data_IF_303185775698
#
_entry.id   IF_303185775698
#
_cell.length_a   1.000
_cell.length_b   1.000
_cell.length_c   1.000
_cell.angle_alpha   90.00
_cell.angle_beta   90.00
_cell.angle_gamma   90.00
#
_symmetry.space_group_name_H-M   'P 1'
#
loop_
_entity.id
_entity.type
_entity.pdbx_description
1 polymer ?
#
# COMPACT_ATOMS: atom_id res chain seq x y z
N UNK A 1 -1.46 -12.04 6.74
CA UNK A 1 -1.19 -12.34 4.70
C UNK A 1 -2.52 -11.85 4.34
N UNK A 2 -3.00 -10.63 3.41
CA UNK A 2 -4.31 -10.09 3.38
C UNK A 2 -4.08 -10.95 1.34
N UNK A 3 -5.27 -11.64 0.94
CA UNK A 3 -4.58 -12.17 -0.46
C UNK A 3 -4.75 -11.11 -1.49
N UNK A 4 -6.24 -10.09 -1.26
CA UNK A 4 -7.35 -9.44 -1.99
C UNK A 4 -6.45 -8.30 -2.37
N UNK A 5 -5.57 -7.98 -1.11
CA UNK A 5 -4.70 -6.23 -1.09
C UNK A 5 -3.26 -6.86 -2.05
N UNK A 6 -3.05 -7.94 -1.55
CA UNK A 6 -1.54 -8.26 -2.60
C UNK A 6 -2.53 -8.69 -3.80
N UNK A 7 -3.40 -8.91 -4.50
CA UNK A 7 -3.27 -9.45 -5.46
C UNK A 7 -3.50 -8.04 -6.64
N UNK A 8 -4.11 -6.92 -5.67
CA UNK A 8 -4.67 -5.61 -6.45
C UNK A 8 -2.95 -4.96 -6.37
N UNK A 9 -2.64 -5.03 -5.24
CA UNK A 9 -0.89 -4.08 -5.23
C UNK A 9 -0.10 -4.49 -6.98
N UNK A 10 -0.69 -6.26 -6.61
CA UNK A 10 -0.05 -6.59 -8.47
C UNK A 10 -0.40 -6.32 -9.80
N UNK A 11 -1.60 -6.06 -9.11
CA UNK A 11 -2.56 -6.24 -10.48
C UNK A 11 -1.99 -4.14 -10.97
N UNK A 12 -2.23 -3.28 -10.03
CA UNK A 12 -1.68 -1.62 -10.23
C UNK A 12 -0.09 -1.82 -10.60
N UNK A 13 0.50 -2.66 -10.04
CA UNK A 13 1.96 -2.60 -10.51
C UNK A 13 2.29 -2.99 -12.17
N UNK A 14 1.63 -4.04 -12.65
CA UNK A 14 1.71 -4.85 -13.80
C UNK A 14 0.83 -4.36 -15.28
N UNK A 15 -0.31 -3.90 -14.65
CA UNK A 15 -1.56 -3.53 -15.11
C UNK A 15 -2.01 -2.07 -15.07
N UNK A 16 -0.94 -1.43 -16.54
CA UNK A 16 -1.69 0.03 -16.96
C UNK A 16 -3.08 0.47 -16.84
N UNK A 17 -3.56 -0.49 -17.51
CA UNK A 17 -5.00 -0.02 -17.73
C UNK A 17 -6.09 -0.04 -16.77
N UNK A 18 -5.26 -1.31 -15.57
CA UNK A 18 -6.23 -1.03 -14.28
C UNK A 18 -6.17 -0.29 -13.88
N UNK A 19 -4.50 0.50 -13.76
CA UNK A 19 -4.71 1.30 -13.16
C UNK A 19 -5.08 2.71 -12.85
N UNK A 20 -5.37 3.18 -14.65
CA UNK A 20 -5.57 4.06 -15.03
C UNK A 20 -7.46 3.89 -15.23
N UNK A 21 -8.02 2.92 -14.80
CA UNK A 21 -9.47 2.48 -14.48
C UNK A 21 -9.59 2.76 -12.85
N UNK A 22 -8.35 2.08 -11.87
CA UNK A 22 -8.37 2.55 -10.34
C UNK A 22 -8.49 3.55 -10.20
N UNK A 23 -7.54 4.38 -11.04
CA UNK A 23 -7.76 6.28 -10.79
C UNK A 23 -8.74 6.95 -11.01
N UNK A 24 -9.56 6.59 -12.31
CA UNK A 24 -10.80 7.34 -12.62
C UNK A 24 -12.07 6.97 -12.00
N UNK A 25 -12.28 5.70 -11.81
CA UNK A 25 -13.02 5.03 -11.04
C UNK A 25 -13.07 4.38 -9.74
N UNK A 26 -12.56 4.44 -9.23
CA UNK A 26 -12.19 3.70 -7.56
C UNK A 26 -13.01 2.85 -7.18
N UNK A 27 -14.54 3.66 -6.88
CA UNK A 27 -15.29 2.72 -6.49
C UNK A 27 -15.49 1.33 -6.73
N UNK A 28 -15.55 1.36 -7.87
CA UNK A 28 -15.96 0.09 -8.69
C UNK A 28 -14.45 -0.34 -9.40
N UNK A 29 -13.34 -0.48 -9.26
CA UNK A 29 -12.02 -0.81 -9.46
C UNK A 29 -11.73 -1.63 -8.27
N UNK A 30 -12.15 -0.66 -6.68
CA UNK A 30 -12.47 -1.64 -5.38
C UNK A 30 -13.32 -3.03 -5.17
N UNK A 31 -14.04 -2.53 -6.15
CA UNK A 31 -15.21 -3.68 -5.68
C UNK A 31 -15.08 -4.86 -6.69
N UNK A 32 -14.50 -4.48 -8.08
CA UNK A 32 -14.05 -5.10 -9.00
C UNK A 32 -12.67 -6.43 -8.41
N UNK A 33 -11.95 -6.04 -7.08
CA UNK A 33 -10.93 -6.24 -6.81
C UNK A 33 -11.21 -6.89 -5.43
N UNK A 34 -12.14 -6.52 -5.07
CA UNK A 34 -12.60 -7.60 -3.50
C UNK A 34 -11.90 -6.98 -2.10
N UNK A 35 -11.77 -5.31 -2.35
CA UNK A 35 -10.91 -4.83 -1.57
C UNK A 35 -11.71 -3.26 -0.93
N UNK A 36 -11.60 -2.64 0.10
CA UNK A 36 -12.20 -1.55 0.46
C UNK A 36 -11.72 -0.29 -0.34
N UNK A 37 -12.37 0.80 -0.80
CA UNK A 37 -12.00 1.79 -1.67
C UNK A 37 -10.32 2.08 -0.51
N UNK A 38 -10.51 2.39 0.17
CA UNK A 38 -9.38 2.93 1.40
C UNK A 38 -8.28 1.84 1.25
N UNK A 39 -8.60 0.99 1.21
CA UNK A 39 -7.47 0.28 0.71
C UNK A 39 -6.79 0.42 -0.93
N UNK A 40 -7.64 0.62 -1.41
CA UNK A 40 -7.16 0.94 -2.60
C UNK A 40 -6.55 1.88 -3.20
N UNK A 41 -7.26 3.15 -2.02
CA UNK A 41 -6.14 4.39 -2.36
C UNK A 41 -5.21 4.69 -1.93
N UNK A 42 -4.91 3.22 -0.93
CA UNK A 42 -3.83 3.06 0.16
C UNK A 42 -2.33 2.79 -1.40
N UNK A 43 -2.96 1.99 -2.16
CA UNK A 43 -2.25 1.35 -3.42
C UNK A 43 -1.63 2.32 -4.01
N UNK A 44 -3.05 2.72 -4.25
CA UNK A 44 -2.57 4.02 -5.84
C UNK A 44 -1.38 5.17 -5.13
N UNK A 45 -1.67 5.55 -4.12
CA UNK A 45 -1.41 6.34 -3.24
C UNK A 45 0.21 6.15 -2.98
N UNK A 46 0.58 4.84 -2.86
CA UNK A 46 1.44 4.54 -1.92
C UNK A 46 1.53 4.91 -0.77
N UNK A 47 0.70 4.80 0.11
CA UNK A 47 0.90 4.51 1.22
C UNK A 47 1.06 3.33 2.49
N UNK A 48 2.48 2.99 1.84
CA UNK A 48 3.01 1.79 2.07
C UNK A 48 2.81 1.51 3.98
N UNK A 49 2.13 2.02 5.13
CA UNK A 49 2.25 2.31 6.28
C UNK A 49 0.72 1.70 6.21
N UNK A 50 -0.12 1.96 5.23
CA UNK A 50 -1.75 1.74 5.74
C UNK A 50 -1.68 0.57 4.55
N UNK A 51 -0.59 0.46 3.81
CA UNK A 51 -0.89 -1.14 3.31
C UNK A 51 -0.03 -2.38 4.06
N UNK A 52 0.89 -2.12 5.06
CA UNK A 52 1.81 -2.96 5.84
C UNK A 52 0.40 -3.37 6.85
N UNK A 53 0.06 -1.82 7.87
CA UNK A 53 -1.12 -2.46 8.39
C UNK A 53 -2.32 -3.36 8.02
N UNK A 54 -2.97 -2.95 6.95
CA UNK A 54 -3.73 -3.89 6.22
C UNK A 54 -3.32 -5.37 6.00
N UNK A 55 -2.24 -6.12 6.04
CA UNK A 55 -1.59 -7.07 6.46
C UNK A 55 -0.97 -7.37 5.08
N UNK A 56 -0.77 -6.01 4.33
CA UNK A 56 -0.02 -6.46 2.59
C UNK A 56 1.15 -6.92 2.90
N UNK A 57 1.55 -8.20 1.91
CA UNK A 57 3.18 -8.81 2.12
C UNK A 57 3.84 -7.94 2.00
N UNK A 58 4.92 -7.89 2.77
CA UNK A 58 5.74 -6.99 3.35
C UNK A 58 7.38 -6.54 1.30
N UNK A 59 7.29 -7.89 0.73
CA UNK A 59 8.04 -7.90 -0.58
C UNK A 59 6.71 -7.18 -1.93
N UNK A 60 5.67 -7.25 -1.68
CA UNK A 60 4.63 -6.28 -2.60
C UNK A 60 4.78 -5.03 -2.20
N UNK A 61 5.34 -4.46 -0.98
CA UNK A 61 5.22 -3.03 -0.56
C UNK A 61 5.81 -2.81 -1.15
N UNK A 62 7.07 -3.38 -0.93
CA UNK A 62 8.52 -2.54 -1.51
C UNK A 62 8.81 -2.86 -3.44
N UNK A 63 7.93 -3.70 -3.91
CA UNK A 63 7.80 -4.00 -5.11
C UNK A 63 6.76 -2.44 -5.49
N UNK A 64 5.61 -2.60 -5.08
CA UNK A 64 4.79 -1.08 -5.36
C UNK A 64 5.49 0.47 -5.20
N UNK A 65 6.40 0.43 -4.23
CA UNK A 65 7.56 1.38 -3.45
C UNK A 65 8.05 1.86 -5.20
N UNK A 66 9.02 0.68 -5.25
CA UNK A 66 10.05 0.77 -6.43
C UNK A 66 9.32 0.94 -7.91
N UNK A 67 8.08 0.59 -8.36
CA UNK A 67 7.08 1.26 -9.04
C UNK A 67 6.62 2.57 -9.46
N UNK A 68 6.40 3.28 -7.91
CA UNK A 68 5.87 4.35 -7.73
C UNK A 68 7.04 5.22 -7.82
N UNK A 69 8.63 4.91 -8.14
CA UNK A 69 9.70 5.36 -7.28
C UNK A 69 9.59 6.18 -5.89
N UNK A 70 9.12 5.74 -4.81
CA UNK A 70 9.11 5.93 -3.62
C UNK A 70 9.93 5.27 -2.72
N UNK A 71 10.53 6.01 -2.40
CA UNK A 71 11.76 5.33 -1.45
C UNK A 71 11.06 5.39 -0.21
N UNK A 72 11.32 3.98 0.55
CA UNK A 72 10.59 2.79 1.07
C UNK A 72 10.81 3.53 2.55
N UNK A 73 12.08 3.47 2.64
CA UNK A 73 13.05 4.09 3.98
C UNK A 73 12.16 5.64 4.44
N UNK A 74 12.03 6.19 3.71
CA UNK A 74 12.02 7.71 3.77
C UNK A 74 10.45 7.19 4.61
N UNK A 75 9.51 6.72 3.96
CA UNK A 75 8.39 6.66 4.54
C UNK A 75 7.79 5.67 6.15
N UNK A 76 8.52 4.66 6.40
CA UNK A 76 8.76 4.26 7.39
C UNK A 76 9.46 4.83 8.58
N UNK A 77 10.13 5.68 8.45
CA UNK A 77 10.56 6.84 9.50
C UNK A 77 10.49 7.80 9.50
N UNK A 78 9.30 8.16 8.79
CA UNK A 78 8.27 9.31 9.34
C UNK A 78 7.50 9.38 10.04
N UNK A 79 7.12 7.98 10.58
CA UNK A 79 6.47 7.54 11.62
C UNK A 79 7.00 7.64 12.88
N UNK A 80 6.57 8.52 13.98
CA UNK A 80 7.31 8.75 14.88
C UNK A 80 7.21 7.30 15.71
N UNK A 81 8.89 7.03 16.17
CA UNK A 81 8.94 5.75 16.45
C UNK A 81 8.32 5.95 18.12
N UNK A 82 7.11 4.83 18.24
CA UNK A 82 6.88 5.28 19.75
C UNK A 82 8.00 4.03 20.32
N UNK A 83 9.03 4.95 20.45
CA UNK A 83 9.76 4.24 21.29
C UNK A 83 10.88 5.07 21.64
N UNK A 84 10.60 5.78 22.83
CA UNK A 84 10.75 7.34 23.98
C UNK A 84 10.36 6.51 24.59
N UNK A 85 10.50 6.12 26.14
CA UNK A 85 11.73 6.19 26.41
C UNK A 85 11.07 5.26 27.92
N UNK A 86 11.27 4.31 28.80
CA UNK A 86 11.51 3.64 29.83
C UNK A 86 12.91 3.46 30.14
N UNK A 87 13.64 4.40 30.66
CA UNK A 87 14.87 4.37 31.19
C UNK A 87 15.06 3.86 32.51
N UNK A 88 16.46 2.97 32.18
CA UNK A 88 16.73 2.36 33.51
C UNK A 88 16.72 3.45 34.79
N UNK A 89 16.26 2.75 35.78
CA UNK A 89 16.61 2.98 36.29
C UNK A 89 16.80 1.71 38.10
#
# INVERSE_FOLDING_TARGET
MNLALDQVIRQVVRDPEFRSFAEEAGQQAAARAGVSPAELAAVLEGDLVTLHRGGAHPLLIMQLAGALGIDPMRRFDAEPRAHDVTEER
#
